data_IF_426101878185
#
_entry.id   IF_426101878185
#
_cell.length_a   1.000
_cell.length_b   1.000
_cell.length_c   1.000
_cell.angle_alpha   90.00
_cell.angle_beta   90.00
_cell.angle_gamma   90.00
#
_symmetry.space_group_name_H-M   'P 1'
#
loop_
_entity.id
_entity.type
_entity.pdbx_description
1 polymer ?
#
# COMPACT_ATOMS: atom_id res chain seq x y z
N UNK A 1 -12.00 41.98 -12.56
CA UNK A 1 -10.89 41.48 -11.54
C UNK A 1 -11.71 40.04 -11.56
N UNK A 2 -10.76 39.19 -11.85
CA UNK A 2 -11.47 37.93 -11.90
C UNK A 2 -11.04 36.96 -10.70
N UNK A 3 -11.70 36.99 -9.76
CA UNK A 3 -11.22 35.71 -8.41
C UNK A 3 -10.83 34.53 -8.95
N UNK A 4 -9.72 34.35 -8.56
CA UNK A 4 -9.10 32.98 -8.82
C UNK A 4 -10.26 31.64 -8.26
N UNK A 5 -10.66 30.34 -8.83
CA UNK A 5 -11.55 29.67 -8.08
C UNK A 5 -10.51 28.82 -6.94
N UNK A 6 -11.15 28.94 -5.39
CA UNK A 6 -9.98 28.22 -4.80
C UNK A 6 -9.58 27.17 -4.91
N UNK A 7 -8.57 26.89 -4.87
CA UNK A 7 -7.77 25.54 -5.36
C UNK A 7 -8.31 24.93 -4.00
N UNK A 8 -8.90 23.51 -4.95
CA UNK A 8 -9.42 22.37 -3.74
C UNK A 8 -8.05 21.52 -3.03
N UNK A 9 -7.87 21.39 -1.94
CA UNK A 9 -6.55 21.11 -0.85
C UNK A 9 -6.75 19.59 -1.37
N UNK A 10 -5.84 18.98 -1.50
CA UNK A 10 -5.01 17.61 -2.22
C UNK A 10 -6.19 16.75 -1.30
N UNK A 11 -6.99 15.64 -1.66
CA UNK A 11 -7.06 14.55 -0.66
C UNK A 11 -6.00 13.59 -0.11
N UNK A 12 -6.28 13.56 1.22
CA UNK A 12 -4.93 13.06 2.10
C UNK A 12 -5.48 11.44 2.10
N UNK A 13 -4.90 10.62 1.78
CA UNK A 13 -4.52 9.02 1.83
C UNK A 13 -3.94 9.06 3.02
N UNK A 14 -4.76 8.19 3.87
CA UNK A 14 -3.84 7.85 5.67
C UNK A 14 -3.32 6.54 5.26
N UNK A 15 -2.39 6.31 5.58
CA UNK A 15 -1.39 5.26 5.92
C UNK A 15 -1.68 4.03 7.01
N UNK A 16 -2.20 4.72 7.67
CA UNK A 16 -3.06 3.60 8.82
C UNK A 16 -4.86 3.78 8.79
N UNK A 17 -4.65 2.23 9.22
CA UNK A 17 -6.58 2.70 9.15
C UNK A 17 -7.19 2.71 11.14
N UNK A 18 -5.87 2.89 11.71
CA UNK A 18 -5.95 2.52 13.31
C UNK A 18 -5.90 1.29 14.07
N UNK A 19 -5.84 0.50 13.11
CA UNK A 19 -5.59 -0.96 13.72
C UNK A 19 -4.07 -1.67 13.65
N UNK A 20 -4.06 -2.70 14.41
CA UNK A 20 -3.08 -3.40 14.47
C UNK A 20 -2.78 -4.22 13.49
N UNK A 21 -0.94 -4.40 13.11
CA UNK A 21 -1.27 -5.76 12.15
C UNK A 21 -1.50 -6.55 12.34
N UNK A 22 -1.72 -7.39 13.54
CA UNK A 22 -2.15 -8.44 14.02
C UNK A 22 -2.69 -8.22 15.08
N UNK A 23 -3.69 -9.75 15.20
CA UNK A 23 -4.61 -9.61 16.69
C UNK A 23 -3.82 -10.57 17.32
N UNK A 24 -2.83 -11.92 16.98
CA UNK A 24 -2.27 -12.26 17.82
C UNK A 24 -0.35 -12.76 17.28
N UNK A 25 -0.03 -13.56 18.37
CA UNK A 25 1.30 -13.51 18.04
C UNK A 25 1.22 -14.99 16.66
N UNK A 26 1.00 -15.85 16.15
CA UNK A 26 0.75 -16.62 15.43
C UNK A 26 0.02 -15.83 14.04
N UNK A 27 -0.42 -14.91 13.96
CA UNK A 27 -0.97 -14.24 13.10
C UNK A 27 0.40 -13.03 12.34
N UNK A 28 1.25 -12.58 13.40
CA UNK A 28 2.47 -11.80 13.39
C UNK A 28 3.31 -12.69 12.91
N UNK A 29 3.75 -13.72 13.05
CA UNK A 29 4.24 -14.64 12.58
C UNK A 29 3.99 -15.05 11.16
N UNK A 30 3.32 -15.27 11.15
CA UNK A 30 2.66 -16.01 9.46
C UNK A 30 2.69 -14.47 8.54
N UNK A 31 2.17 -13.52 8.83
CA UNK A 31 2.78 -12.26 8.07
C UNK A 31 3.91 -12.17 7.97
N UNK A 32 4.98 -11.66 8.41
CA UNK A 32 6.04 -11.79 8.80
C UNK A 32 7.07 -12.83 8.27
N UNK A 33 6.75 -14.22 8.23
CA UNK A 33 7.34 -14.98 7.68
C UNK A 33 6.70 -15.22 6.30
N UNK A 34 5.66 -14.97 5.84
CA UNK A 34 5.24 -14.93 4.15
C UNK A 34 5.80 -13.19 3.85
N UNK A 35 5.87 -12.19 4.17
CA UNK A 35 6.58 -11.13 3.29
C UNK A 35 8.09 -11.68 3.20
N UNK A 36 8.75 -12.32 4.22
CA UNK A 36 10.15 -12.69 4.34
C UNK A 36 10.44 -13.65 3.54
N UNK A 37 9.14 -14.50 2.96
CA UNK A 37 9.93 -15.38 2.30
C UNK A 37 9.66 -15.34 0.80
N UNK A 38 9.08 -14.50 0.20
CA UNK A 38 8.45 -13.84 -0.77
C UNK A 38 9.39 -12.57 -1.95
N UNK A 39 9.85 -11.61 -0.74
CA UNK A 39 11.16 -10.91 -0.36
C UNK A 39 12.42 -11.76 -0.77
N UNK A 40 12.44 -12.89 -0.26
CA UNK A 40 13.69 -13.80 -0.55
C UNK A 40 13.38 -14.47 -1.79
N UNK A 41 12.70 -14.73 -2.10
CA UNK A 41 12.28 -15.17 -3.34
C UNK A 41 12.30 -14.54 -4.84
N UNK A 42 12.14 -12.93 -4.93
CA UNK A 42 12.17 -12.29 -5.69
C UNK A 42 13.36 -11.08 -5.93
N UNK A 43 14.09 -11.94 -4.27
CA UNK A 43 15.47 -10.28 -4.25
C UNK A 43 15.84 -10.20 -5.67
N UNK A 44 15.96 -11.05 -6.51
CA UNK A 44 17.02 -10.28 -7.84
C UNK A 44 15.95 -9.70 -8.91
N UNK A 45 14.69 -9.34 -8.95
CA UNK A 45 14.05 -8.40 -9.50
C UNK A 45 13.31 -7.24 -9.31
N UNK A 46 14.02 -6.56 -9.76
CA UNK A 46 13.95 -5.11 -9.14
C UNK A 46 12.69 -4.80 -9.40
N UNK A 47 11.84 -5.56 -10.03
CA UNK A 47 10.88 -4.95 -10.68
C UNK A 47 9.24 -5.60 -9.93
N UNK A 48 9.72 -6.37 -8.72
CA UNK A 48 8.50 -6.89 -8.02
C UNK A 48 8.29 -6.42 -6.73
N UNK A 49 7.71 -6.03 -6.22
CA UNK A 49 7.36 -5.35 -4.88
C UNK A 49 6.56 -6.28 -4.00
N UNK A 50 6.91 -6.40 -2.73
CA UNK A 50 6.36 -7.22 -1.59
C UNK A 50 6.54 -6.93 -0.54
N UNK A 51 5.10 -6.81 -0.13
CA UNK A 51 4.71 -6.37 1.67
C UNK A 51 3.66 -6.67 1.76
N UNK A 52 2.79 -6.06 2.79
CA UNK A 52 2.01 -6.33 3.88
C UNK A 52 1.04 -5.54 4.50
N UNK A 53 0.22 -5.58 5.48
CA UNK A 53 -0.62 -4.83 6.14
C UNK A 53 -0.22 -3.41 5.42
N UNK A 54 -0.84 -2.95 4.35
CA UNK A 54 -0.25 -1.52 4.10
C UNK A 54 -1.72 -1.26 3.15
N UNK A 55 -2.09 -0.24 3.42
CA UNK A 55 -3.20 0.26 2.41
C UNK A 55 -3.38 0.59 1.32
N UNK A 56 -3.95 -0.08 0.59
CA UNK A 56 -4.27 -0.76 -0.77
C UNK A 56 -5.28 0.66 -1.22
N UNK A 57 -5.01 1.68 -1.98
CA UNK A 57 -6.28 2.57 -2.30
C UNK A 57 -6.77 1.91 -3.77
N UNK A 58 -8.09 1.53 -4.29
CA UNK A 58 -8.32 1.32 -5.57
C UNK A 58 -9.29 2.77 -6.28
N UNK A 59 -9.57 3.88 -5.71
CA UNK A 59 -10.70 4.52 -6.19
C UNK A 59 -9.81 6.08 -6.43
N UNK A 60 -9.63 6.26 -7.23
CA UNK A 60 -8.92 8.05 -7.16
C UNK A 60 -10.17 8.71 -6.76
N UNK A 61 -10.09 9.45 -5.60
CA UNK A 61 -10.61 10.66 -4.89
C UNK A 61 -11.55 10.20 -3.86
N UNK A 62 -11.91 8.98 -3.45
CA UNK A 62 -12.15 8.26 -2.61
C UNK A 62 -10.96 7.57 -1.27
N UNK A 63 -10.10 8.42 -0.48
CA UNK A 63 -9.45 8.08 0.79
C UNK A 63 -10.67 6.91 1.51
N UNK A 64 -11.81 6.63 1.93
CA UNK A 64 -12.32 5.36 2.32
C UNK A 64 -12.42 4.14 1.78
N UNK A 65 -11.83 4.10 0.57
CA UNK A 65 -11.76 2.66 0.03
C UNK A 65 -10.88 2.06 -0.48
N UNK A 66 -10.49 1.23 0.55
CA UNK A 66 -9.03 0.75 0.55
C UNK A 66 -8.95 -1.13 1.33
N UNK A 67 -8.24 -1.32 0.99
CA UNK A 67 -8.05 -2.87 1.58
C UNK A 67 -6.75 -2.89 2.16
N UNK A 68 -6.21 -3.50 2.83
CA UNK A 68 -5.04 -4.16 3.68
C UNK A 68 -4.85 -5.86 3.72
N UNK A 69 -4.09 -5.96 2.50
CA UNK A 69 -3.70 -7.72 2.75
C UNK A 69 -2.84 -7.68 3.92
N UNK A 70 -3.05 -8.87 4.50
CA UNK A 70 -2.25 -9.65 5.15
C UNK A 70 -0.80 -9.79 4.46
N UNK A 71 -0.74 -10.11 3.18
CA UNK A 71 0.90 -10.36 2.63
C UNK A 71 0.38 -10.14 0.77
N UNK A 72 0.99 -9.37 0.36
CA UNK A 72 1.00 -9.30 -1.45
C UNK A 72 2.14 -8.77 -2.27
N UNK A 73 1.61 -9.30 -3.70
CA UNK A 73 2.89 -9.19 -4.59
C UNK A 73 2.69 -8.60 -5.92
N UNK A 74 3.34 -7.24 -5.72
CA UNK A 74 2.93 -6.74 -7.31
C UNK A 74 4.41 -6.58 -8.05
N UNK A 75 3.58 -7.36 -9.63
CA UNK A 75 4.48 -7.43 -10.27
C UNK A 75 5.01 -5.96 -11.43
N UNK A 76 6.13 -5.62 -12.05
CA UNK A 76 5.97 -4.53 -12.92
C UNK A 76 6.16 -3.34 -12.19
N UNK A 77 6.90 -3.11 -10.45
CA UNK A 77 6.70 -2.09 -9.98
C UNK A 77 7.85 -2.15 -9.58
N UNK A 78 8.75 -1.22 -9.37
CA UNK A 78 10.01 -0.80 -8.64
C UNK A 78 9.79 -0.71 -7.38
N UNK A 79 10.48 -2.02 -6.64
CA UNK A 79 10.17 -2.32 -5.24
C UNK A 79 11.34 -1.38 -4.72
N UNK A 80 10.43 -0.19 -3.74
CA UNK A 80 10.68 0.63 -2.79
C UNK A 80 9.85 0.50 -1.42
N UNK A 81 9.72 1.38 -0.70
CA UNK A 81 9.01 1.60 0.48
C UNK A 81 7.90 2.55 -0.06
N UNK A 82 6.73 2.29 0.37
CA UNK A 82 5.82 3.30 0.45
C UNK A 82 4.99 3.57 1.51
N UNK A 83 4.08 4.67 2.08
CA UNK A 83 3.18 4.95 3.54
C UNK A 83 1.99 4.37 3.07
N UNK A 84 1.73 4.60 1.55
CA UNK A 84 0.25 3.10 1.14
C UNK A 84 0.59 2.77 0.35
N UNK A 85 -0.52 2.41 -1.14
CA UNK A 85 -0.45 1.83 -2.02
C UNK A 85 -1.70 2.37 -2.47
N UNK A 86 -1.23 3.37 -3.72
CA UNK A 86 -2.64 4.12 -5.04
C UNK A 86 -2.31 3.37 -6.19
N UNK A 87 -3.23 2.93 -6.83
CA UNK A 87 -3.33 1.81 -7.87
C UNK A 87 -2.95 2.85 -8.80
N UNK A 88 -3.49 4.05 -8.94
CA UNK A 88 -3.46 4.99 -10.09
C UNK A 88 -2.04 5.84 -10.32
N UNK A 89 -1.00 5.84 -9.11
CA UNK A 89 -0.01 5.80 -9.31
C UNK A 89 1.47 5.31 -9.22
N UNK A 90 0.80 4.07 -9.63
CA UNK A 90 1.24 3.14 -10.13
C UNK A 90 1.21 2.37 -11.39
N UNK A 91 0.67 3.16 -12.17
CA UNK A 91 -0.11 2.76 -14.06
C UNK A 91 -0.81 1.68 -13.44
N UNK A 92 -1.57 1.24 -12.57
CA UNK A 92 -2.29 0.25 -12.46
C UNK A 92 -3.90 0.15 -12.46
#
# INVERSE_FOLDING_TARGET
MIRPAPAVAPIEYPSSDGKPMAENDAQRSAIMYGIGALSRHFKDRPDVYVSGDLLIYYEEGNPRVSIAPDVFVVFGVEDRQRPNYKLWEEGR
#
